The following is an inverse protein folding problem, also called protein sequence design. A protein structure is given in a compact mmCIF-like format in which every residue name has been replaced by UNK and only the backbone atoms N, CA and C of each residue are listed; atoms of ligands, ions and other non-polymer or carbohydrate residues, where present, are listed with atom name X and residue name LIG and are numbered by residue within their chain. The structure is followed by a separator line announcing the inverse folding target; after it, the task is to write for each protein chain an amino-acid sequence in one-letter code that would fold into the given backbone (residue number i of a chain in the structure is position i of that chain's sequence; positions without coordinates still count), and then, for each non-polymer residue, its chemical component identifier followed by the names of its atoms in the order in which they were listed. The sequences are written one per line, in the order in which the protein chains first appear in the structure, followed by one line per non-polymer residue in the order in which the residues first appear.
data_IF_835334292923
#
_entry.id   IF_835334292923
#
_cell.length_a   1.000
_cell.length_b   1.000
_cell.length_c   1.000
_cell.angle_alpha   90.00
_cell.angle_beta   90.00
_cell.angle_gamma   90.00
#
_symmetry.space_group_name_H-M   'P 1'
#
loop_
_entity.id
_entity.type
_entity.pdbx_description
1 polymer ?
#
# COMPACT_ATOMS: atom_id res chain seq x y z
N UNK A 1 -14.24 8.69 56.70
CA UNK A 1 -14.48 7.65 56.87
C UNK A 1 -15.54 6.63 56.74
N UNK A 2 -15.28 6.48 55.06
CA UNK A 2 -16.08 4.73 54.41
C UNK A 2 -15.35 4.14 53.66
N UNK A 3 -15.26 2.47 54.30
CA UNK A 3 -14.33 1.51 53.96
C UNK A 3 -13.48 1.56 52.70
N UNK A 4 -12.32 1.42 52.58
CA UNK A 4 -11.44 0.59 51.26
C UNK A 4 -11.65 -1.13 52.07
N UNK A 5 -12.74 -1.19 51.86
CA UNK A 5 -12.80 -3.16 52.05
C UNK A 5 -13.68 -3.90 51.20
N UNK A 6 -13.87 -4.06 49.66
CA UNK A 6 -14.37 -4.96 49.20
C UNK A 6 -13.47 -4.81 47.57
N UNK A 7 -12.54 -5.63 47.97
CA UNK A 7 -11.44 -5.79 46.80
C UNK A 7 -10.54 -7.24 46.87
N UNK A 8 -11.45 -8.09 47.81
CA UNK A 8 -10.58 -9.40 48.64
C UNK A 8 -11.58 -10.49 48.55
N UNK A 9 -11.89 -10.71 47.41
CA UNK A 9 -13.08 -11.95 47.03
C UNK A 9 -13.13 -12.58 45.82
N UNK A 10 -13.10 -11.92 44.80
CA UNK A 10 -12.87 -12.73 43.19
C UNK A 10 -11.90 -13.78 43.25
N UNK A 11 -12.86 -14.85 43.25
CA UNK A 11 -12.32 -16.34 42.86
C UNK A 11 -11.17 -16.78 41.59
N UNK A 12 -10.14 -17.43 42.14
CA UNK A 12 -9.31 -17.85 40.81
C UNK A 12 -10.22 -17.48 39.60
N UNK A 13 -11.16 -18.25 39.71
CA UNK A 13 -12.01 -17.94 38.47
C UNK A 13 -12.32 -16.64 37.61
N UNK A 14 -12.90 -15.95 38.37
CA UNK A 14 -12.67 -14.50 38.14
C UNK A 14 -11.65 -13.70 37.98
N UNK A 15 -10.48 -13.67 38.74
CA UNK A 15 -9.72 -13.52 38.18
C UNK A 15 -8.86 -13.85 36.55
N UNK A 16 -8.76 -15.09 36.60
CA UNK A 16 -8.39 -15.94 35.10
C UNK A 16 -9.86 -14.84 34.07
N UNK A 17 -10.94 -14.78 34.74
CA UNK A 17 -11.95 -14.26 33.62
C UNK A 17 -11.14 -12.66 33.19
N UNK A 18 -11.43 -12.24 34.90
CA UNK A 18 -10.41 -10.69 34.23
C UNK A 18 -9.56 -10.38 33.18
N UNK A 19 -8.62 -11.53 34.23
CA UNK A 19 -7.15 -11.49 32.93
C UNK A 19 -7.12 -12.01 31.63
N UNK A 20 -8.56 -12.77 31.52
CA UNK A 20 -9.00 -13.33 29.91
C UNK A 20 -9.32 -11.84 29.06
N UNK A 21 -10.50 -11.15 30.17
CA UNK A 21 -11.01 -10.02 29.58
C UNK A 21 -10.14 -8.66 29.42
N UNK A 22 -8.92 -8.71 29.87
CA UNK A 22 -7.79 -7.35 29.86
C UNK A 22 -7.17 -7.95 28.63
N UNK A 23 -6.91 -9.41 28.68
CA UNK A 23 -5.77 -10.44 27.11
C UNK A 23 -6.68 -9.83 26.13
N UNK A 24 -8.13 -9.60 26.14
CA UNK A 24 -9.07 -9.61 25.23
C UNK A 24 -9.15 -7.70 24.81
N UNK A 25 -8.67 -7.03 25.38
CA UNK A 25 -8.09 -5.45 24.88
C UNK A 25 -7.86 -6.09 23.91
N UNK A 26 -8.97 -5.43 22.65
CA UNK A 26 -7.91 -5.59 20.95
C UNK A 26 -6.78 -4.31 21.04
N UNK A 27 -5.79 -4.99 21.30
CA UNK A 27 -5.00 -4.10 20.58
C UNK A 27 -5.06 -3.57 19.30
N UNK A 28 -5.52 -2.16 19.06
CA UNK A 28 -5.37 -2.15 17.72
C UNK A 28 -4.26 -2.69 17.18
N UNK A 29 -4.60 -3.15 16.18
CA UNK A 29 -3.30 -2.96 15.07
C UNK A 29 -2.24 -1.91 14.46
N UNK A 30 -1.56 -2.02 14.29
CA UNK A 30 -0.69 -0.69 13.43
C UNK A 30 -0.05 -1.11 12.47
N UNK A 31 0.30 -0.25 11.42
CA UNK A 31 0.31 -0.22 9.98
C UNK A 31 2.14 1.02 10.06
N UNK A 32 3.20 0.61 9.92
CA UNK A 32 3.65 2.30 9.83
C UNK A 32 3.76 2.01 8.13
N UNK A 33 3.34 3.67 7.68
CA UNK A 33 3.46 3.70 6.10
C UNK A 33 4.50 4.63 5.88
N UNK A 34 5.50 4.32 5.03
CA UNK A 34 6.16 4.70 4.26
C UNK A 34 6.31 5.80 3.21
N UNK A 35 6.07 6.88 2.92
CA UNK A 35 5.57 7.40 1.94
C UNK A 35 5.24 9.19 1.97
N UNK A 36 5.09 9.76 0.96
CA UNK A 36 5.48 11.22 1.02
C UNK A 36 3.76 11.63 1.78
N UNK A 37 3.47 12.74 1.94
CA UNK A 37 2.59 14.42 2.22
C UNK A 37 2.10 14.87 1.50
N UNK A 38 1.07 14.29 0.15
CA UNK A 38 0.65 15.51 -0.47
C UNK A 38 -0.25 15.95 -0.25
N UNK A 39 -0.55 17.84 0.11
CA UNK A 39 -1.31 18.56 0.63
C UNK A 39 -2.57 18.40 -0.04
N UNK A 40 -2.43 18.78 -1.17
CA UNK A 40 -3.27 18.77 -2.59
C UNK A 40 -3.90 17.20 -3.41
N UNK A 41 -4.83 16.74 -3.97
CA UNK A 41 -4.75 15.77 -4.32
C UNK A 41 -4.82 14.06 -3.45
N UNK A 42 -5.85 13.51 -3.77
CA UNK A 42 -6.01 12.07 -2.86
C UNK A 42 -4.60 11.05 -3.32
N UNK A 43 -3.84 11.20 -2.94
CA UNK A 43 -2.60 9.53 -3.19
C UNK A 43 -1.43 10.05 -2.04
N UNK A 44 -0.67 9.14 -1.93
CA UNK A 44 0.18 8.69 -0.66
C UNK A 44 -0.43 8.89 0.53
N UNK A 45 0.26 9.23 1.19
CA UNK A 45 -0.30 9.38 2.87
C UNK A 45 -1.86 10.05 2.77
N UNK A 46 -2.26 11.11 2.05
CA UNK A 46 -3.79 11.71 2.24
C UNK A 46 -4.29 10.79 1.93
N UNK A 47 -4.40 9.45 1.05
CA UNK A 47 -5.22 8.11 0.72
C UNK A 47 -4.86 6.89 1.96
N UNK A 48 -3.69 6.92 2.15
CA UNK A 48 -3.49 5.64 3.15
C UNK A 48 -3.71 5.91 4.14
N UNK A 49 -3.53 6.87 4.73
CA UNK A 49 -4.25 7.39 6.36
C UNK A 49 -6.28 6.75 6.91
N UNK A 50 -6.73 7.60 5.49
CA UNK A 50 -8.18 7.33 5.47
C UNK A 50 -8.65 5.64 5.63
N UNK A 51 -7.92 4.94 4.30
CA UNK A 51 -8.45 3.95 3.75
C UNK A 51 -7.82 2.90 4.54
N UNK A 52 -6.57 3.14 5.61
CA UNK A 52 -6.05 2.11 6.85
C UNK A 52 -6.70 2.43 7.96
N UNK A 53 -7.09 3.42 8.63
CA UNK A 53 -7.77 3.69 9.51
C UNK A 53 -9.35 3.14 9.56
N UNK A 54 -10.17 3.16 8.41
CA UNK A 54 -11.37 2.62 7.77
C UNK A 54 -11.60 1.05 8.09
N UNK A 55 -10.05 0.52 7.93
CA UNK A 55 -10.23 -1.04 8.53
C UNK A 55 -9.85 -0.95 9.74
N UNK A 56 -10.25 -0.59 11.03
CA UNK A 56 -9.70 -0.30 12.18
C UNK A 56 -8.27 -0.66 12.34
N UNK A 57 -7.36 -0.09 11.62
CA UNK A 57 -5.92 -0.11 11.78
C UNK A 57 -5.60 1.08 11.71
N UNK A 58 -4.37 1.11 13.11
CA UNK A 58 -3.87 2.88 13.31
C UNK A 58 -2.61 2.62 12.56
N UNK A 59 -2.79 3.62 11.25
CA UNK A 59 -1.95 4.18 10.36
C UNK A 59 -0.60 5.01 11.47
N UNK A 60 0.66 5.22 11.01
CA UNK A 60 1.76 5.42 11.63
C UNK A 60 2.47 5.77 10.69
N UNK A 61 2.14 7.23 10.23
CA UNK A 61 3.26 7.61 8.79
C UNK A 61 4.59 7.91 9.22
N UNK A 62 5.76 7.71 8.68
CA UNK A 62 7.08 7.77 8.28
C UNK A 62 6.92 8.90 7.11
N UNK A 63 7.31 10.03 6.99
CA UNK A 63 7.06 10.80 5.81
C UNK A 63 8.46 11.36 5.27
N UNK A 64 8.31 10.80 3.66
CA UNK A 64 9.36 10.69 3.09
C UNK A 64 9.55 11.69 2.54
N UNK A 65 8.34 12.92 1.70
CA UNK A 65 8.43 14.21 1.64
C UNK A 65 7.17 14.72 1.93
N UNK A 66 7.14 16.39 1.82
CA UNK A 66 6.07 16.98 2.13
C UNK A 66 5.79 17.94 0.40
N UNK A 67 4.70 17.79 0.08
CA UNK A 67 4.30 18.22 -0.83
C UNK A 67 3.27 18.89 -1.32
N UNK A 68 3.22 20.38 -1.91
CA UNK A 68 2.31 21.11 -1.51
C UNK A 68 0.87 20.51 -2.45
N UNK A 69 1.26 19.70 -3.39
CA UNK A 69 0.21 19.66 -4.38
C UNK A 69 1.40 17.79 -4.97
N UNK A 70 -0.08 17.00 -5.40
CA UNK A 70 0.90 15.60 -5.91
C UNK A 70 1.64 15.99 -7.44
N UNK A 71 2.05 15.76 -7.72
CA UNK A 71 3.61 16.01 -8.89
C UNK A 71 3.15 15.86 -10.05
N UNK A 72 1.63 15.85 -10.44
CA UNK A 72 0.87 15.50 -11.91
C UNK A 72 0.24 16.68 -11.81
N UNK A 73 0.09 17.68 -11.23
CA UNK A 73 -0.11 19.09 -11.69
C UNK A 73 1.05 19.65 -11.85
N UNK A 74 1.17 20.90 -12.65
CA UNK A 74 2.40 21.50 -13.64
C UNK A 74 2.70 22.07 -12.43
N UNK A 75 3.15 22.54 -11.38
CA UNK A 75 4.26 22.88 -10.47
C UNK A 75 3.64 22.44 -8.78
N UNK A 76 4.27 22.14 -8.39
CA UNK A 76 4.47 21.90 -6.86
C UNK A 76 5.52 22.94 -6.23
N UNK A 77 5.13 22.75 -4.45
CA UNK A 77 6.28 22.88 -3.45
C UNK A 77 6.66 21.56 -2.79
N UNK A 78 7.79 21.48 -2.83
CA UNK A 78 8.40 20.13 -1.91
C UNK A 78 9.18 20.41 -1.12
N UNK A 79 9.07 19.97 0.39
CA UNK A 79 10.22 19.53 1.20
C UNK A 79 10.94 18.04 1.42
N UNK A 80 12.05 17.57 1.33
CA UNK A 80 12.71 16.89 1.60
C UNK A 80 12.74 16.41 3.10
N UNK A 81 12.25 15.00 3.43
CA UNK A 81 12.18 14.48 4.89
C UNK A 81 13.29 13.62 5.25
N UNK A 82 13.99 13.43 4.35
CA UNK A 82 15.24 12.66 4.66
C UNK A 82 16.25 12.73 5.67
N UNK A 83 16.44 13.96 5.59
CA UNK A 83 16.96 14.12 7.44
C UNK A 83 16.33 13.83 9.08
N UNK A 84 14.96 14.15 8.84
CA UNK A 84 14.30 13.81 9.55
C UNK A 84 13.38 12.18 9.73
N UNK A 85 13.93 11.81 9.12
CA UNK A 85 13.06 10.43 9.03
C UNK A 85 14.21 9.64 10.28
N UNK A 86 15.05 9.33 10.17
CA UNK A 86 16.10 8.98 10.93
C UNK A 86 16.01 9.25 12.46
N UNK A 87 15.36 10.43 13.07
CA UNK A 87 15.39 10.96 14.01
C UNK A 87 13.83 10.33 14.93
N UNK A 88 12.87 10.04 13.80
CA UNK A 88 11.27 9.59 14.14
C UNK A 88 11.72 8.14 14.21
N UNK A 89 12.56 7.49 13.86
CA UNK A 89 12.83 5.93 13.83
C UNK A 89 13.34 5.96 15.05
N UNK A 90 14.62 6.73 15.20
CA UNK A 90 14.94 6.30 16.56
C UNK A 90 13.94 6.88 17.92
N UNK A 91 12.92 7.25 17.79
CA UNK A 91 12.27 7.85 18.82
C UNK A 91 10.87 6.77 18.92
N UNK A 92 10.57 6.29 17.66
CA UNK A 92 9.87 4.64 17.80
C UNK A 92 10.75 3.71 18.59
N UNK A 93 11.75 3.93 17.82
CA UNK A 93 12.71 2.42 18.52
C UNK A 93 12.59 2.74 20.57
N UNK A 94 12.89 3.87 20.64
CA UNK A 94 12.97 4.28 22.21
C UNK A 94 11.55 4.01 22.88
N UNK A 95 10.62 4.12 22.36
CA UNK A 95 9.01 3.51 22.22
C UNK A 95 8.92 2.29 22.37
N UNK A 96 9.76 1.37 22.44
CA UNK A 96 9.42 0.04 21.44
C UNK A 96 8.18 -0.07 21.22
N UNK A 97 7.79 0.74 20.13
CA UNK A 97 6.84 0.40 19.08
C UNK A 97 6.92 -0.56 18.43
N UNK A 98 5.77 -1.63 18.04
CA UNK A 98 5.65 -2.68 17.54
C UNK A 98 4.65 -2.36 16.11
N UNK A 99 4.84 -3.19 14.85
CA UNK A 99 4.12 -2.90 13.56
C UNK A 99 3.71 -4.08 13.09
N UNK A 100 2.47 -4.35 13.00
CA UNK A 100 1.99 -5.43 12.40
C UNK A 100 1.76 -5.46 10.98
N UNK A 101 2.21 -4.22 10.61
CA UNK A 101 2.24 -4.62 8.84
C UNK A 101 3.44 -3.22 8.73
N UNK A 102 4.39 -3.05 7.65
CA UNK A 102 4.92 -1.89 7.18
C UNK A 102 4.37 -1.93 5.40
N UNK A 103 4.16 -0.79 4.98
CA UNK A 103 3.95 -0.28 3.65
C UNK A 103 4.84 0.98 3.27
N UNK A 104 5.68 0.76 2.41
CA UNK A 104 6.69 1.47 1.43
C UNK A 104 6.27 1.93 0.44
N UNK A 105 5.65 2.88 0.12
CA UNK A 105 5.73 3.88 -1.36
C UNK A 105 6.53 4.59 -1.92
N UNK A 106 6.48 5.92 -2.01
CA UNK A 106 7.04 6.51 -2.79
C UNK A 106 8.43 6.79 -2.04
N UNK A 107 9.39 6.98 -2.32
CA UNK A 107 11.10 7.64 -1.78
C UNK A 107 10.95 8.46 -2.51
N UNK A 108 11.75 9.78 -2.04
CA UNK A 108 12.33 10.73 -2.41
C UNK A 108 13.94 10.82 -3.71
N UNK A 109 14.50 9.72 -3.04
CA UNK A 109 16.09 9.41 -3.29
C UNK A 109 16.41 8.38 -2.37
N UNK A 110 17.85 8.07 -3.23
CA UNK A 110 17.97 6.44 -2.79
C UNK A 110 18.81 6.10 -1.63
N UNK A 111 18.98 7.57 -0.58
CA UNK A 111 19.53 7.55 0.51
C UNK A 111 18.05 7.29 1.80
N UNK A 112 17.16 7.76 1.01
CA UNK A 112 15.70 7.16 1.80
C UNK A 112 15.65 5.92 1.13
N UNK A 113 15.79 5.41 0.37
CA UNK A 113 15.75 3.29 0.20
C UNK A 113 16.62 2.98 1.12
N UNK A 114 17.59 3.02 1.82
CA UNK A 114 18.59 2.55 2.82
C UNK A 114 18.17 2.87 4.27
N UNK A 115 17.55 4.06 4.38
CA UNK A 115 17.03 4.29 5.42
C UNK A 115 15.77 3.07 5.87
N UNK A 116 14.95 3.22 5.01
CA UNK A 116 13.44 2.29 4.90
C UNK A 116 14.10 0.82 4.63
N UNK A 117 15.13 0.35 4.47
CA UNK A 117 15.33 -0.81 4.33
C UNK A 117 16.01 -1.39 5.41
N UNK A 118 16.79 -0.26 5.91
CA UNK A 118 17.32 -0.74 8.02
C UNK A 118 16.25 -0.48 8.72
N UNK A 119 15.04 0.38 8.48
CA UNK A 119 13.65 -0.02 9.22
C UNK A 119 13.17 -1.27 8.64
N UNK A 120 13.23 -1.95 8.15
CA UNK A 120 12.32 -2.96 7.42
C UNK A 120 12.88 -4.02 8.78
N UNK A 121 14.46 -4.35 8.28
CA UNK A 121 15.29 -4.71 9.24
C UNK A 121 15.15 -4.43 10.95
N UNK A 122 15.02 -3.63 11.55
CA UNK A 122 14.74 -2.94 12.77
C UNK A 122 13.03 -2.96 13.30
N UNK A 123 12.37 -3.22 12.53
CA UNK A 123 10.75 -3.77 12.92
C UNK A 123 10.29 -4.51 12.56
N UNK A 124 11.03 -5.16 11.24
CA UNK A 124 10.26 -6.98 11.12
C UNK A 124 10.26 -7.89 12.19
N UNK A 125 9.21 -8.29 12.30
CA UNK A 125 9.06 -9.56 13.38
C UNK A 125 8.42 -10.76 12.30
N UNK A 126 8.36 -11.95 12.80
CA UNK A 126 7.62 -13.26 12.24
C UNK A 126 6.35 -12.98 11.71
N UNK A 127 5.53 -11.68 12.90
CA UNK A 127 4.19 -11.70 12.38
C UNK A 127 4.41 -10.05 11.98
N UNK A 128 4.99 -9.59 11.60
CA UNK A 128 4.68 -7.99 10.62
C UNK A 128 4.81 -8.22 8.99
N UNK A 129 3.68 -8.10 8.56
CA UNK A 129 3.55 -8.45 7.18
C UNK A 129 4.63 -6.90 6.48
N UNK A 130 5.32 -7.10 5.55
CA UNK A 130 5.65 -6.38 5.00
C UNK A 130 5.54 -6.29 3.13
N UNK A 131 4.75 -4.80 3.16
CA UNK A 131 4.06 -4.28 1.47
C UNK A 131 5.12 -3.35 1.18
N UNK A 132 5.26 -3.75 -0.24
CA UNK A 132 6.27 -2.52 -1.20
C UNK A 132 5.30 -2.28 -2.15
N UNK A 133 5.03 -1.05 -2.55
CA UNK A 133 4.57 -0.72 -3.45
C UNK A 133 5.78 0.09 -4.30
N UNK A 134 6.45 -0.22 -5.32
CA UNK A 134 7.63 0.05 -6.08
C UNK A 134 7.53 0.97 -7.04
N UNK A 135 7.12 2.33 -6.58
CA UNK A 135 6.25 3.54 -6.78
C UNK A 135 7.52 4.02 -7.47
N UNK A 136 7.91 3.68 -9.17
CA UNK A 136 8.95 4.35 -9.92
C UNK A 136 8.46 4.65 -11.27
N UNK A 137 7.70 3.97 -11.59
CA UNK A 137 7.58 4.02 -13.74
C UNK A 137 6.30 3.84 -13.65
N UNK A 138 5.75 4.69 -15.09
CA UNK A 138 4.07 4.43 -15.59
C UNK A 138 3.94 4.14 -16.87
N UNK A 139 2.84 3.51 -17.59
CA UNK A 139 2.89 3.35 -18.90
C UNK A 139 4.47 3.46 -19.58
N UNK A 140 5.18 2.76 -18.87
CA UNK A 140 6.84 2.65 -19.53
C UNK A 140 7.39 4.06 -19.57
N UNK A 141 6.95 4.51 -18.67
CA UNK A 141 7.24 5.75 -18.49
C UNK A 141 8.34 5.77 -17.24
N UNK A 142 9.90 6.40 -16.44
CA UNK A 142 10.38 6.39 -15.31
C UNK A 142 9.65 7.82 -15.40
N UNK A 143 9.47 7.85 -13.72
CA UNK A 143 9.33 9.61 -13.37
C UNK A 143 10.44 10.15 -12.81
N UNK A 144 10.54 11.36 -13.59
CA UNK A 144 11.55 12.20 -13.62
C UNK A 144 12.30 12.67 -12.44
N UNK A 145 11.45 12.12 -10.86
CA UNK A 145 12.26 12.24 -9.87
C UNK A 145 13.44 11.26 -9.92
N UNK A 146 13.49 9.98 -10.86
CA UNK A 146 13.96 8.93 -10.20
C UNK A 146 15.94 8.69 -11.26
N UNK A 147 16.66 8.61 -10.82
CA UNK A 147 18.14 8.24 -11.37
C UNK A 147 18.27 6.40 -11.27
N UNK A 148 18.90 5.72 -11.60
CA UNK A 148 19.17 4.03 -11.87
C UNK A 148 19.55 4.20 -10.40
N UNK A 149 20.37 5.02 -9.58
CA UNK A 149 20.50 4.60 -7.85
C UNK A 149 19.35 4.40 -7.19
N UNK A 150 18.19 5.26 -7.53
CA UNK A 150 16.69 5.11 -7.14
C UNK A 150 16.25 4.13 -7.26
N UNK A 151 16.08 3.50 -8.67
CA UNK A 151 15.40 2.11 -9.18
C UNK A 151 15.99 1.20 -8.68
N UNK A 152 17.31 1.27 -8.28
CA UNK A 152 18.40 0.00 -7.84
C UNK A 152 17.59 -0.17 -6.14
N UNK A 153 17.34 0.84 -5.39
CA UNK A 153 17.19 0.98 -4.26
C UNK A 153 15.72 0.79 -4.41
N UNK A 154 14.67 0.84 -4.91
CA UNK A 154 13.24 0.57 -5.11
C UNK A 154 13.17 -1.55 -4.92
N UNK A 155 13.97 -1.60 -6.17
CA UNK A 155 14.61 -2.72 -6.60
C UNK A 155 14.91 -3.76 -5.06
N UNK A 156 15.66 -3.21 -4.46
CA UNK A 156 16.28 -4.10 -3.51
C UNK A 156 15.08 -3.94 -2.31
N UNK A 157 14.20 -3.18 -2.23
CA UNK A 157 13.15 -2.61 -1.12
C UNK A 157 11.96 -4.32 -1.42
N UNK A 158 11.89 -4.48 -2.90
CA UNK A 158 10.96 -5.21 -2.89
C UNK A 158 11.51 -7.01 -2.99
N UNK A 159 12.52 -6.85 -2.83
CA UNK A 159 13.24 -8.18 -2.38
C UNK A 159 13.21 -8.23 -0.57
N UNK A 160 13.06 -7.34 0.21
CA UNK A 160 12.59 -7.81 1.33
C UNK A 160 10.91 -7.85 1.87
N UNK A 161 10.41 -7.28 0.68
CA UNK A 161 8.62 -7.45 0.78
C UNK A 161 8.07 -8.86 1.05
N UNK A 162 7.16 -9.31 1.74
CA UNK A 162 6.38 -10.45 1.76
C UNK A 162 5.30 -10.27 0.12
N UNK A 163 4.92 -8.78 -0.01
CA UNK A 163 3.75 -8.78 -1.11
C UNK A 163 4.28 -7.65 -1.45
N UNK A 164 4.55 -7.62 -2.97
CA UNK A 164 4.85 -6.44 -3.88
C UNK A 164 3.81 -6.25 -4.66
N UNK A 165 3.49 -4.79 -4.93
CA UNK A 165 2.24 -4.39 -5.78
C UNK A 165 2.78 -3.46 -7.18
N UNK A 166 3.79 -4.27 -8.08
CA UNK A 166 3.41 -3.48 -9.03
C UNK A 166 2.74 -3.45 -10.17
N UNK A 167 2.60 -2.04 -10.91
CA UNK A 167 2.30 -1.99 -12.02
C UNK A 167 2.85 -2.75 -13.12
N UNK A 168 2.15 -2.79 -14.05
CA UNK A 168 3.02 -3.68 -15.63
C UNK A 168 4.43 -3.15 -16.07
N UNK A 169 4.58 -1.89 -15.92
CA UNK A 169 5.91 -1.33 -16.05
C UNK A 169 6.98 -1.76 -15.22
N UNK A 170 6.87 -1.39 -13.54
CA UNK A 170 7.33 -1.45 -12.83
C UNK A 170 8.10 -3.03 -12.59
N UNK A 171 6.68 -4.23 -13.04
CA UNK A 171 6.74 -5.54 -12.64
C UNK A 171 7.92 -6.14 -14.13
N UNK A 172 8.02 -5.11 -15.15
CA UNK A 172 8.98 -5.21 -16.35
C UNK A 172 10.29 -5.01 -15.81
N UNK A 173 10.35 -3.64 -15.29
CA UNK A 173 11.64 -3.46 -14.88
C UNK A 173 12.36 -4.23 -13.54
N UNK A 174 11.57 -4.53 -12.70
CA UNK A 174 11.72 -5.32 -11.44
C UNK A 174 12.51 -6.76 -11.40
N UNK A 175 11.91 -7.17 -13.15
CA UNK A 175 12.16 -8.70 -13.78
C UNK A 175 13.10 -8.62 -15.49
N UNK A 176 13.89 -6.92 -15.15
CA UNK A 176 14.62 -6.86 -16.64
C UNK A 176 13.63 -7.27 -17.99
N UNK A 177 12.51 -6.47 -18.01
CA UNK A 177 12.03 -7.54 -19.01
C UNK A 177 11.65 -5.91 -20.06
N UNK A 178 11.59 -6.05 -21.04
CA UNK A 178 10.51 -4.83 -22.12
C UNK A 178 9.64 -4.65 -21.82
N UNK A 179 9.04 -3.53 -21.52
CA UNK A 179 7.49 -3.02 -21.32
C UNK A 179 7.16 -2.85 -22.65
N UNK A 180 7.50 -2.13 -24.00
CA UNK A 180 7.27 -1.73 -24.89
C UNK A 180 6.49 -2.91 -25.68
N UNK A 181 7.81 -4.26 -25.56
CA UNK A 181 7.42 -5.21 -26.24
C UNK A 181 6.28 -6.30 -25.53
N UNK A 182 6.61 -6.31 -24.15
CA UNK A 182 5.30 -7.01 -23.46
C UNK A 182 4.10 -6.62 -23.26
N UNK A 183 3.62 -5.21 -23.51
CA UNK A 183 2.17 -4.59 -23.47
C UNK A 183 1.51 -4.75 -25.08
N UNK A 184 2.04 -4.89 -25.77
CA UNK A 184 2.13 -5.28 -27.20
C UNK A 184 1.06 -7.03 -27.69
N UNK A 185 1.72 -7.43 -26.29
CA UNK A 185 1.44 -8.91 -26.33
C UNK A 185 -0.42 -9.05 -26.29
N UNK A 186 -0.91 -10.27 -27.26
CA UNK A 186 -1.57 -10.59 -27.47
C UNK A 186 -2.26 -11.10 -25.86
N UNK A 187 -3.63 -10.90 -25.01
CA UNK A 187 -4.41 -10.85 -23.62
C UNK A 187 -3.70 -12.58 -22.92
N UNK A 188 -3.80 -13.73 -23.50
CA UNK A 188 -3.29 -14.56 -22.76
C UNK A 188 -1.89 -14.76 -23.15
N UNK A 189 -1.09 -14.29 -23.71
CA UNK A 189 0.39 -14.16 -23.65
C UNK A 189 1.04 -12.87 -22.89
N UNK A 190 0.34 -12.00 -22.65
CA UNK A 190 0.76 -11.21 -21.46
C UNK A 190 0.00 -11.77 -20.38
N UNK A 191 -1.02 -12.73 -19.89
CA UNK A 191 -1.05 -13.06 -18.60
C UNK A 191 0.13 -14.14 -18.16
N UNK A 192 0.13 -14.72 -19.42
CA UNK A 192 1.43 -16.17 -19.41
C UNK A 192 2.25 -15.69 -19.01
N UNK A 193 3.21 -13.97 -19.43
CA UNK A 193 4.05 -13.57 -19.21
C UNK A 193 4.53 -12.80 -18.07
N UNK A 194 2.98 -12.32 -17.55
CA UNK A 194 3.42 -11.68 -16.23
C UNK A 194 3.20 -12.21 -14.64
N UNK A 195 2.75 -13.81 -15.81
CA UNK A 195 2.72 -15.08 -14.38
C UNK A 195 4.18 -15.74 -14.39
N UNK A 196 4.57 -15.70 -15.46
CA UNK A 196 6.31 -16.10 -15.73
C UNK A 196 7.22 -15.15 -14.83
N UNK A 197 6.66 -13.96 -15.32
CA UNK A 197 7.73 -12.99 -14.40
C UNK A 197 7.07 -13.02 -12.73
N UNK A 198 5.88 -13.11 -12.68
CA UNK A 198 5.72 -13.49 -11.10
C UNK A 198 6.08 -15.26 -10.28
N UNK A 199 6.44 -16.00 -11.13
CA UNK A 199 6.88 -16.91 -10.82
C UNK A 199 8.65 -16.97 -10.66
N UNK A 200 9.42 -15.94 -11.20
CA UNK A 200 10.67 -15.54 -10.84
C UNK A 200 11.06 -15.35 -9.28
N UNK A 201 10.09 -14.69 -8.97
CA UNK A 201 9.77 -13.53 -7.56
C UNK A 201 9.84 -14.28 -6.45
N UNK A 202 10.44 -14.27 -5.57
CA UNK A 202 10.32 -14.63 -4.03
C UNK A 202 8.98 -14.22 -3.35
N UNK A 203 8.40 -12.99 -3.59
CA UNK A 203 7.48 -12.49 -3.25
C UNK A 203 6.10 -12.78 -3.48
N UNK A 204 4.97 -12.49 -2.61
CA UNK A 204 3.60 -12.55 -3.47
C UNK A 204 3.41 -11.35 -4.02
N UNK A 205 2.95 -11.75 -5.31
CA UNK A 205 3.10 -10.52 -6.46
C UNK A 205 1.40 -9.89 -7.22
N UNK A 206 0.93 -8.65 -6.53
CA UNK A 206 0.26 -8.12 -7.37
C UNK A 206 0.23 -7.66 -8.48
N UNK A 207 0.53 -7.84 -9.67
CA UNK A 207 0.34 -6.94 -10.80
C UNK A 207 -0.93 -6.22 -11.16
N UNK A 208 -0.85 -5.02 -11.47
CA UNK A 208 -2.17 -3.94 -11.48
C UNK A 208 -1.52 -3.39 -12.63
N UNK A 209 -3.42 -2.23 -12.96
CA UNK A 209 -3.33 -1.81 -14.44
C UNK A 209 -3.51 -2.28 -15.47
N UNK A 210 -3.43 -3.68 -15.61
CA UNK A 210 -3.32 -4.59 -16.73
C UNK A 210 -4.30 -4.24 -17.62
N UNK A 211 -3.95 -3.89 -18.77
CA UNK A 211 -5.54 -3.62 -19.68
C UNK A 211 -5.51 -4.81 -20.48
N UNK A 212 -6.60 -5.33 -20.31
CA UNK A 212 -7.01 -6.67 -21.12
C UNK A 212 -8.21 -6.72 -21.83
N UNK A 213 -9.00 -5.21 -22.22
CA UNK A 213 -9.93 -5.24 -23.36
C UNK A 213 -9.99 -3.72 -23.27
N UNK A 214 -10.90 -3.09 -24.45
CA UNK A 214 -11.26 -1.74 -24.62
C UNK A 214 -11.83 -1.10 -23.32
N UNK A 215 -12.72 -2.23 -22.63
CA UNK A 215 -13.71 -1.87 -21.38
C UNK A 215 -13.22 -2.60 -19.97
N UNK A 216 -11.92 -3.27 -19.96
CA UNK A 216 -11.77 -4.21 -18.84
C UNK A 216 -10.13 -3.63 -18.38
N UNK A 217 -9.99 -3.63 -17.07
CA UNK A 217 -8.65 -3.85 -16.54
C UNK A 217 -8.63 -4.96 -15.52
N UNK A 218 -7.23 -5.50 -15.61
CA UNK A 218 -7.25 -6.54 -14.84
C UNK A 218 -6.20 -6.23 -13.49
N UNK A 219 -6.26 -6.84 -12.35
CA UNK A 219 -4.80 -7.18 -11.54
C UNK A 219 -4.94 -8.55 -11.58
N UNK A 220 -3.39 -8.94 -11.31
CA UNK A 220 -3.02 -10.21 -11.25
C UNK A 220 -2.66 -10.55 -10.15
N UNK A 221 -2.64 -11.92 -9.05
CA UNK A 221 -2.34 -12.77 -8.03
C UNK A 221 -1.75 -13.97 -7.87
N UNK A 222 -0.22 -13.48 -7.40
CA UNK A 222 0.31 -14.41 -7.43
C UNK A 222 0.92 -14.90 -6.13
N UNK A 223 0.99 -16.05 -5.60
CA UNK A 223 1.36 -16.16 -4.34
C UNK A 223 1.03 -17.89 -4.19
N UNK A 224 1.67 -18.40 -3.67
CA UNK A 224 2.49 -19.58 -3.30
C UNK A 224 2.22 -20.78 -4.58
N UNK A 225 2.55 -20.52 -5.56
CA UNK A 225 2.07 -20.95 -6.98
C UNK A 225 1.21 -20.90 -7.26
N UNK A 226 -0.27 -20.63 -7.04
CA UNK A 226 -1.29 -19.76 -7.47
C UNK A 226 -1.62 -18.37 -8.07
N UNK A 227 -2.06 -18.31 -9.18
CA UNK A 227 -2.37 -17.44 -10.10
C UNK A 227 -3.58 -17.20 -10.07
N UNK A 228 -4.24 -16.24 -9.90
CA UNK A 228 -5.17 -15.47 -10.04
C UNK A 228 -5.30 -14.08 -10.75
N UNK A 229 -6.69 -13.97 -10.94
CA UNK A 229 -7.16 -12.82 -11.99
C UNK A 229 -8.30 -12.01 -11.02
N UNK A 230 -8.15 -10.61 -11.30
CA UNK A 230 -9.13 -9.87 -10.65
C UNK A 230 -9.65 -8.65 -12.26
N UNK A 231 -10.56 -9.22 -12.23
CA UNK A 231 -11.29 -7.88 -13.47
C UNK A 231 -12.12 -7.22 -13.47
N UNK A 232 -11.83 -5.35 -13.42
CA UNK A 232 -13.19 -4.70 -13.32
C UNK A 232 -12.84 -3.82 -14.22
N UNK A 233 -14.31 -2.82 -14.65
CA UNK A 233 -14.64 -2.12 -15.61
C UNK A 233 -13.48 -1.12 -15.69
N UNK A 234 -13.08 -0.68 -16.83
CA UNK A 234 -12.27 -0.04 -16.95
C UNK A 234 -13.00 2.12 -17.23
N UNK A 235 -12.71 2.35 -16.80
CA UNK A 235 -13.87 4.12 -16.53
C UNK A 235 -12.75 5.05 -16.17
N UNK A 236 -12.83 6.02 -17.45
CA UNK A 236 -11.59 7.08 -18.03
C UNK A 236 -10.43 6.24 -18.25
N UNK A 237 -9.19 7.13 -17.83
CA UNK A 237 -7.92 6.73 -18.20
C UNK A 237 -7.02 6.32 -17.07
N UNK A 238 -6.62 7.79 -16.30
CA UNK A 238 -5.71 7.65 -15.12
C UNK A 238 -6.56 8.38 -13.90
N UNK A 239 -6.44 7.98 -13.01
CA UNK A 239 -7.17 8.47 -11.93
C UNK A 239 -5.83 8.44 -10.53
N UNK A 240 -5.23 9.98 -10.09
CA UNK A 240 -4.25 9.79 -9.08
C UNK A 240 -4.59 8.92 -7.59
N UNK A 241 -3.45 8.27 -7.18
CA UNK A 241 -3.66 8.07 -6.21
C UNK A 241 -3.91 6.23 -5.81
N UNK A 242 -5.03 5.66 -7.35
CA UNK A 242 -5.58 4.63 -7.13
C UNK A 242 -4.70 3.91 -6.78
N UNK A 243 -3.20 3.20 -7.25
CA UNK A 243 -2.29 2.84 -6.20
C UNK A 243 -2.02 2.30 -4.99
N UNK A 244 -2.14 4.13 -3.98
CA UNK A 244 -1.78 4.14 -2.76
C UNK A 244 -3.03 3.47 -1.91
N UNK A 245 -4.46 3.69 -3.06
CA UNK A 245 -5.58 3.47 -2.19
C UNK A 245 -5.40 2.12 -2.55
N UNK A 246 -4.88 0.94 -3.30
CA UNK A 246 -4.77 -0.75 -3.43
C UNK A 246 -4.31 -0.73 -2.38
N UNK A 247 -2.72 -0.57 -2.56
CA UNK A 247 -1.66 -1.04 -1.62
C UNK A 247 -1.71 -0.95 -0.05
N UNK A 248 -2.66 0.46 0.46
CA UNK A 248 -2.94 0.60 1.69
C UNK A 248 -4.37 -0.20 2.29
N UNK A 249 -5.05 -0.72 0.91
CA UNK A 249 -6.78 -1.60 1.28
C UNK A 249 -5.91 -3.05 1.57
N UNK A 250 -4.99 -3.54 1.08
CA UNK A 250 -4.32 -4.75 0.90
C UNK A 250 -3.86 -4.62 1.84
N UNK A 251 -2.99 -3.91 2.89
CA UNK A 251 -1.95 -4.37 3.77
C UNK A 251 -2.92 -4.06 4.91
N UNK A 252 -3.76 -3.11 4.84
CA UNK A 252 -4.83 -3.27 5.81
C UNK A 252 -5.51 -4.59 6.03
N UNK A 253 -5.94 -5.18 5.06
CA UNK A 253 -7.23 -6.27 5.08
C UNK A 253 -6.39 -7.66 5.20
N UNK A 254 -4.95 -7.43 4.99
CA UNK A 254 -3.88 -9.06 4.87
C UNK A 254 -3.23 -9.20 6.56
N UNK A 255 -3.48 -7.71 7.16
CA UNK A 255 -2.81 -7.41 8.55
C UNK A 255 -4.15 -7.84 9.34
N UNK A 256 -5.56 -7.71 8.70
CA UNK A 256 -6.46 -7.91 9.66
C UNK A 256 -6.93 -9.41 9.02
N UNK A 257 -6.00 -10.23 8.71
CA UNK A 257 -6.39 -11.79 8.85
C UNK A 257 -6.90 -12.25 7.18
N UNK A 258 -7.60 -11.38 6.23
CA UNK A 258 -7.84 -11.71 4.68
C UNK A 258 -6.87 -12.40 3.83
N UNK A 259 -7.38 -13.51 3.17
CA UNK A 259 -6.18 -13.81 2.22
C UNK A 259 -6.21 -12.80 0.98
N UNK A 260 -4.60 -12.60 0.59
CA UNK A 260 -4.53 -11.86 -0.53
C UNK A 260 -5.07 -11.76 -1.44
N UNK A 261 -5.89 -12.64 -2.15
CA UNK A 261 -6.77 -12.53 -3.38
C UNK A 261 -7.75 -12.03 -3.11
N UNK A 262 -8.81 -12.17 -1.64
CA UNK A 262 -9.68 -11.26 -1.11
C UNK A 262 -9.66 -9.95 -0.30
N UNK A 263 -8.19 -9.99 -0.62
CA UNK A 263 -7.50 -8.67 -0.09
C UNK A 263 -7.72 -7.49 -1.31
N UNK A 264 -7.07 -8.07 -2.47
CA UNK A 264 -7.32 -7.53 -3.86
C UNK A 264 -8.79 -7.19 -4.64
N UNK A 265 -9.43 -8.37 -4.39
CA UNK A 265 -10.77 -8.11 -5.15
C UNK A 265 -11.81 -7.50 -4.36
N UNK A 266 -11.68 -6.94 -2.94
CA UNK A 266 -12.19 -6.11 -2.48
C UNK A 266 -11.69 -4.32 -2.77
N UNK A 267 -10.21 -4.51 -2.96
CA UNK A 267 -9.35 -3.14 -3.00
C UNK A 267 -10.22 -2.90 -4.42
N UNK A 268 -10.32 -3.75 -5.21
CA UNK A 268 -10.15 -3.87 -6.88
C UNK A 268 -11.79 -3.47 -6.96
N UNK A 269 -12.98 -3.81 -6.35
CA UNK A 269 -14.00 -3.26 -6.34
C UNK A 269 -14.58 -1.92 -5.59
N UNK A 270 -13.66 -1.58 -4.35
CA UNK A 270 -13.65 -0.39 -3.71
C UNK A 270 -12.98 1.04 -4.97
N UNK A 271 -11.92 0.79 -5.16
CA UNK A 271 -11.46 1.54 -6.36
C UNK A 271 -12.82 1.86 -7.48
N UNK A 272 -12.74 0.84 -8.03
CA UNK A 272 -14.04 0.78 -9.29
C UNK A 272 -15.31 1.55 -8.75
N UNK A 273 -15.55 1.39 -7.64
CA UNK A 273 -16.82 2.44 -7.06
C UNK A 273 -16.67 4.03 -6.58
N UNK A 274 -15.54 3.89 -6.37
CA UNK A 274 -14.55 5.32 -6.17
C UNK A 274 -14.82 6.28 -7.65
N UNK A 275 -14.03 5.60 -8.36
CA UNK A 275 -13.88 6.31 -9.95
C UNK A 275 -14.88 6.16 -10.66
N UNK A 276 -16.34 5.13 -10.32
CA UNK A 276 -17.65 5.39 -10.81
C UNK A 276 -18.53 6.79 -10.34
N UNK A 277 -18.49 6.93 -9.05
CA UNK A 277 -19.00 8.43 -8.02
C UNK A 277 -17.89 9.60 -8.88
N UNK A 278 -16.45 9.25 -9.02
CA UNK A 278 -15.74 10.52 -9.44
C UNK A 278 -16.36 11.12 -11.16
N UNK A 279 -16.05 9.59 -11.91
CA UNK A 279 -16.18 10.10 -13.01
C UNK A 279 -17.70 10.58 -13.67
N UNK A 280 -18.81 9.90 -12.80
CA UNK A 280 -20.32 10.64 -12.71
C UNK A 280 -20.69 12.40 -12.56
N UNK A 281 -19.34 12.68 -11.29
CA UNK A 281 -19.55 13.82 -11.16
C UNK A 281 -18.15 14.28 -12.10
N UNK A 282 -17.45 14.46 -12.75
CA UNK A 282 -16.33 15.96 -13.59
C UNK A 282 -16.59 15.04 -15.22
N UNK A 283 -17.10 13.90 -15.72
CA UNK A 283 -17.27 13.60 -16.36
C UNK A 283 -16.15 12.92 -17.40
N UNK A 284 -16.24 12.70 -18.41
CA UNK A 284 -15.06 12.20 -18.87
C UNK A 284 -14.16 12.78 -19.40
N UNK A 285 -12.92 12.25 -18.78
CA UNK A 285 -11.43 12.82 -18.62
C UNK A 285 -10.66 11.86 -18.85
N UNK A 286 -9.33 12.69 -19.31
CA UNK A 286 -7.99 11.69 -20.23
C UNK A 286 -7.31 10.90 -18.40
N UNK A 287 -6.93 12.34 -17.62
CA UNK A 287 -6.22 12.10 -16.37
C UNK A 287 -6.70 13.18 -15.52
N UNK A 288 -7.16 12.73 -14.36
CA UNK A 288 -7.43 13.21 -13.16
C UNK A 288 -6.77 13.91 -11.92
N UNK A 289 -5.80 14.57 -12.05
CA UNK A 289 -5.33 14.52 -11.21
C UNK A 289 -5.42 14.87 -9.72
N UNK A 290 -6.71 15.20 -9.11
CA UNK A 290 -7.33 15.35 -8.08
C UNK A 290 -7.77 14.04 -7.25
N UNK A 291 -7.70 13.24 -7.75
CA UNK A 291 -7.78 11.49 -6.85
C UNK A 291 -9.47 11.00 -7.14
N UNK A 292 -9.90 10.30 -6.85
CA UNK A 292 -10.51 9.85 -6.73
C UNK A 292 -12.20 10.43 -5.16
N UNK A 293 -12.87 10.49 -5.78
CA UNK A 293 -14.24 10.39 -4.44
C UNK A 293 -13.99 9.08 -3.66
N UNK A 294 -13.01 8.28 -3.06
CA UNK A 294 -12.89 7.66 -2.33
C UNK A 294 -13.55 7.41 -0.91
N UNK A 295 -13.31 8.83 -0.81
CA UNK A 295 -14.06 9.18 0.74
C UNK A 295 -15.85 8.75 0.96
N UNK A 296 -15.89 8.47 -0.15
CA UNK A 296 -17.64 8.07 -0.17
C UNK A 296 -18.12 6.64 0.25
N UNK A 297 -16.62 5.82 0.05
CA UNK A 297 -17.01 4.21 0.46
C UNK A 297 -16.22 4.28 1.59
N UNK A 298 -15.72 5.04 2.28
CA UNK A 298 -14.53 4.16 3.65
C UNK A 298 -15.92 3.84 4.77
N UNK A 299 -17.31 4.02 5.05
CA UNK A 299 -18.00 3.41 5.63
C UNK A 299 -18.27 2.48 5.08
N UNK A 300 -18.60 2.09 3.82
CA UNK A 300 -18.49 0.52 3.41
C UNK A 300 -17.40 -0.52 3.60
N UNK A 301 -16.66 -0.27 4.30
CA UNK A 301 -15.18 -0.61 4.19
C UNK A 301 -15.82 -1.90 5.50
N UNK A 302 -15.44 -3.04 5.80
CA UNK A 302 -16.27 -4.23 6.31
C UNK A 302 -14.18 -5.03 6.80
N UNK A 303 -14.23 -5.05 8.08
CA UNK A 303 -12.83 -5.24 8.59
C UNK A 303 -13.23 -6.59 9.69
#
# INVERSE_FOLDING_TARGET
MLGFSSFYGASILQQRKIYYIIQSVIIMKKIAVINDLSGFGKCSLTAAIPVISAHGVQCCPLTTGIFSNQTGFDSYKYLDCTDIMQDFINEWKSLDVKFDGILSGFIANSKQGSIISDFIDDFKTPETLVVVDPVMADDGILYDCYDDNSVSQIIALTEKADIITPNLTELCIICDENYSETIKLPKEKLLDKIKAMSIELEQSVVTTGIHISDGEIASTVYQDGKFDIVTTQKIGRSFSGTGDILSSFITAQCVNGASLYEAVKRACAFIEASIKDTAKRVGEVDTYPYGTDFELHLKDIEY
#
